data_IF_776671096711
#
_entry.id   IF_776671096711
#
_cell.length_a   1.000
_cell.length_b   1.000
_cell.length_c   1.000
_cell.angle_alpha   90.00
_cell.angle_beta   90.00
_cell.angle_gamma   90.00
#
_symmetry.space_group_name_H-M   'P 1'
#
loop_
_entity.id
_entity.type
_entity.pdbx_description
1 polymer ?
#
# COMPACT_ATOMS: atom_id res chain seq x y z
N UNK A 1 4.77 31.69 3.54
CA UNK A 1 5.66 31.23 4.99
C UNK A 1 5.13 29.83 5.18
N UNK A 2 6.34 28.87 4.91
CA UNK A 2 5.99 27.53 5.42
C UNK A 2 5.92 27.55 6.76
N UNK A 3 4.93 27.31 7.09
CA UNK A 3 4.77 26.91 8.99
C UNK A 3 5.44 25.76 8.89
N UNK A 4 6.97 25.68 9.60
CA UNK A 4 7.56 24.28 9.86
C UNK A 4 6.45 23.37 10.25
N UNK A 5 6.16 22.33 9.43
CA UNK A 5 5.31 21.37 10.50
C UNK A 5 5.92 20.81 11.39
N UNK A 6 5.56 21.63 12.95
CA UNK A 6 6.17 21.26 14.70
C UNK A 6 5.38 20.22 14.73
N UNK A 7 6.04 18.74 14.57
CA UNK A 7 6.02 17.72 15.18
C UNK A 7 6.10 17.77 16.40
N UNK A 8 4.69 17.94 17.41
CA UNK A 8 4.50 17.72 18.60
C UNK A 8 5.66 16.88 19.06
N UNK A 9 6.48 16.91 20.03
CA UNK A 9 7.37 15.83 20.80
C UNK A 9 6.79 14.59 21.04
N UNK A 10 7.26 13.49 20.43
CA UNK A 10 6.02 12.17 20.52
C UNK A 10 7.22 11.57 21.94
N UNK A 11 6.22 10.88 22.18
CA UNK A 11 7.06 9.53 23.42
C UNK A 11 7.32 8.37 23.09
N UNK A 12 8.78 8.18 23.12
CA UNK A 12 9.33 6.76 22.65
C UNK A 12 8.68 5.89 23.11
N UNK A 13 7.45 5.57 24.28
CA UNK A 13 6.43 4.54 24.04
C UNK A 13 5.66 4.37 23.18
N UNK A 14 5.77 5.60 22.24
CA UNK A 14 4.48 5.16 21.10
C UNK A 14 5.50 5.16 19.33
N UNK A 15 6.18 4.57 19.20
CA UNK A 15 7.47 4.12 18.30
C UNK A 15 6.36 3.26 16.98
N UNK A 16 6.01 2.27 17.54
CA UNK A 16 5.28 1.53 16.67
C UNK A 16 4.21 2.40 16.09
N UNK A 17 3.14 3.18 16.65
CA UNK A 17 2.54 4.09 16.33
C UNK A 17 2.63 4.96 15.36
N UNK A 18 3.71 5.47 15.02
CA UNK A 18 4.34 6.58 14.40
C UNK A 18 5.17 5.98 13.67
N UNK A 19 5.54 4.69 13.24
CA UNK A 19 5.94 3.73 12.53
C UNK A 19 4.80 3.45 11.47
N UNK A 20 3.49 3.24 11.73
CA UNK A 20 2.63 2.81 11.13
C UNK A 20 2.25 4.22 10.42
N UNK A 21 1.79 5.40 11.15
CA UNK A 21 1.19 6.62 10.66
C UNK A 21 2.63 7.28 9.97
N UNK A 22 3.69 7.19 9.49
CA UNK A 22 4.65 7.82 8.40
C UNK A 22 4.92 7.02 7.67
N UNK A 23 4.37 5.36 7.68
CA UNK A 23 4.33 4.85 6.66
C UNK A 23 3.39 5.08 6.27
N UNK A 24 1.95 5.24 6.50
CA UNK A 24 0.57 5.53 5.71
C UNK A 24 0.51 6.80 5.05
N UNK A 25 1.26 7.61 5.58
CA UNK A 25 1.07 8.77 5.10
C UNK A 25 2.09 8.88 3.95
N UNK A 26 3.78 8.01 4.16
CA UNK A 26 4.42 7.60 2.74
C UNK A 26 3.56 6.95 1.82
N UNK A 27 3.26 6.33 1.79
CA UNK A 27 1.94 5.16 0.89
C UNK A 27 0.87 6.23 0.27
N UNK A 28 -0.32 7.17 1.31
CA UNK A 28 -1.26 7.46 0.55
C UNK A 28 -0.80 8.64 -0.25
N UNK A 29 0.10 9.50 0.44
CA UNK A 29 0.32 11.54 0.04
C UNK A 29 1.34 11.73 -0.47
N UNK A 30 2.54 10.77 0.28
CA UNK A 30 3.98 11.92 -0.13
C UNK A 30 4.85 10.87 -1.19
N UNK A 31 4.61 9.56 -1.24
CA UNK A 31 5.38 8.68 -1.56
C UNK A 31 5.82 8.54 -3.23
N UNK A 32 4.86 8.63 -3.41
CA UNK A 32 4.24 8.67 -5.32
C UNK A 32 5.14 9.88 -5.53
N UNK A 33 4.67 11.32 -5.65
CA UNK A 33 5.69 12.08 -5.85
C UNK A 33 7.31 11.98 -5.72
N UNK A 34 7.60 11.84 -4.44
CA UNK A 34 9.07 11.83 -4.12
C UNK A 34 9.72 10.81 -4.76
N UNK A 35 9.00 9.52 -5.26
CA UNK A 35 9.55 8.19 -5.39
C UNK A 35 9.79 8.58 -7.11
N UNK A 36 8.87 9.35 -7.78
CA UNK A 36 8.74 9.76 -8.95
C UNK A 36 10.09 10.21 -9.26
N UNK A 37 10.71 10.77 -8.71
CA UNK A 37 11.75 11.26 -9.56
C UNK A 37 13.42 10.08 -9.49
N UNK A 38 12.93 9.11 -8.40
CA UNK A 38 14.18 8.14 -8.56
C UNK A 38 13.58 6.87 -8.77
N UNK A 39 12.93 6.46 -9.59
CA UNK A 39 11.95 4.95 -9.88
C UNK A 39 11.65 5.39 -11.33
N UNK A 40 11.92 4.44 -12.38
CA UNK A 40 11.53 4.06 -13.20
C UNK A 40 9.99 4.49 -13.36
N UNK A 41 9.43 4.87 -14.79
CA UNK A 41 8.16 4.73 -14.64
C UNK A 41 7.07 4.01 -14.56
N UNK A 42 6.95 2.48 -15.03
CA UNK A 42 6.34 0.94 -14.81
C UNK A 42 6.59 0.98 -13.24
N UNK A 43 7.86 1.35 -12.65
CA UNK A 43 7.79 0.82 -10.94
C UNK A 43 6.44 2.30 -10.41
N UNK A 44 6.19 3.19 -10.93
CA UNK A 44 5.79 4.28 -10.66
C UNK A 44 4.31 3.96 -10.98
N UNK A 45 3.83 3.29 -11.64
CA UNK A 45 3.23 2.92 -11.94
C UNK A 45 2.61 1.86 -11.17
N UNK A 46 3.25 0.95 -11.13
CA UNK A 46 2.62 -0.59 -9.81
C UNK A 46 2.67 0.35 -8.33
N UNK A 47 3.45 1.45 -8.19
CA UNK A 47 3.20 2.13 -6.50
C UNK A 47 1.77 3.15 -6.69
N UNK A 48 1.91 3.64 -7.64
CA UNK A 48 0.23 4.25 -8.41
C UNK A 48 -0.84 3.59 -8.04
N UNK A 49 -0.82 2.44 -8.58
CA UNK A 49 -1.59 1.14 -8.74
C UNK A 49 -2.02 0.94 -6.62
N UNK A 50 -0.89 0.29 -6.43
CA UNK A 50 -1.20 -0.10 -4.89
C UNK A 50 -1.97 1.28 -4.06
N UNK A 51 -1.58 2.16 -4.43
CA UNK A 51 -2.32 3.52 -3.91
C UNK A 51 -3.52 3.80 -4.22
N UNK A 52 -4.12 3.57 -5.40
CA UNK A 52 -5.39 3.69 -5.62
C UNK A 52 -6.37 2.56 -4.40
N UNK A 53 -5.13 1.34 -4.77
CA UNK A 53 -6.32 0.17 -4.33
C UNK A 53 -6.82 0.24 -2.70
N UNK A 54 -5.53 0.67 -2.03
CA UNK A 54 -5.90 0.98 -0.88
C UNK A 54 -7.13 1.93 -0.66
N UNK A 55 -7.02 2.89 -0.69
CA UNK A 55 -8.61 3.61 -0.41
C UNK A 55 -9.89 3.12 -0.54
N UNK A 56 -9.87 2.35 -2.12
CA UNK A 56 -10.89 1.62 -2.68
C UNK A 56 -10.87 0.31 -1.61
N UNK A 57 -10.41 0.08 -0.99
CA UNK A 57 -10.52 -0.84 -0.04
C UNK A 57 -11.07 -0.98 1.06
N UNK A 58 -10.61 0.58 1.65
CA UNK A 58 -11.09 1.44 2.71
C UNK A 58 -12.58 2.27 2.60
N UNK A 59 -12.76 2.78 1.53
CA UNK A 59 -14.27 3.42 1.61
C UNK A 59 -14.88 2.39 1.15
N UNK A 60 -14.93 1.64 0.19
CA UNK A 60 -15.79 1.15 -1.01
C UNK A 60 -16.45 -0.75 -0.17
N UNK A 61 -15.65 -1.37 0.09
CA UNK A 61 -15.58 -2.74 0.87
C UNK A 61 -17.22 -3.18 1.05
N UNK A 62 -18.22 -2.85 1.87
CA UNK A 62 -19.24 -3.17 2.20
C UNK A 62 -20.35 -3.20 1.10
N UNK A 63 -20.25 -2.05 0.37
CA UNK A 63 -21.77 -1.77 -0.74
C UNK A 63 -21.97 -2.22 -2.06
N UNK A 64 -20.68 -2.88 -2.30
CA UNK A 64 -20.59 -3.52 -3.88
C UNK A 64 -20.23 -4.60 -4.16
N UNK A 65 -20.38 -5.80 -4.19
CA UNK A 65 -20.14 -6.89 -4.65
C UNK A 65 -19.29 -6.77 -5.83
N UNK A 66 -19.71 -6.15 -7.15
CA UNK A 66 -18.93 -5.67 -8.30
C UNK A 66 -18.17 -5.19 -7.80
N UNK A 67 -18.08 -3.94 -7.46
CA UNK A 67 -16.88 -3.31 -6.60
C UNK A 67 -15.66 -4.07 -6.01
N UNK A 68 -16.17 -5.36 -5.31
CA UNK A 68 -15.53 -5.51 -4.49
C UNK A 68 -14.74 -7.18 -5.26
N UNK A 69 -15.32 -7.45 -6.66
CA UNK A 69 -14.47 -8.29 -7.27
C UNK A 69 -13.11 -7.65 -8.88
N UNK A 70 -13.70 -6.10 -8.63
CA UNK A 70 -12.89 -4.73 -9.66
C UNK A 70 -11.82 -5.23 -8.73
N UNK A 71 -11.91 -4.56 -7.11
CA UNK A 71 -10.60 -4.43 -6.53
C UNK A 71 -10.22 -5.70 -6.27
N UNK A 72 -10.32 -7.14 -5.98
CA UNK A 72 -9.83 -8.09 -6.20
C UNK A 72 -8.89 -8.33 -7.71
N UNK A 73 -9.28 -8.16 -8.80
CA UNK A 73 -8.88 -8.20 -9.70
C UNK A 73 -7.82 -7.04 -9.83
N UNK A 74 -7.98 -5.73 -9.68
CA UNK A 74 -6.55 -4.80 -9.48
C UNK A 74 -5.58 -5.27 -8.72
N UNK A 75 -5.77 -6.18 -7.28
CA UNK A 75 -4.58 -6.55 -6.32
C UNK A 75 -3.70 -7.99 -7.16
N UNK A 76 -4.90 -8.89 -8.22
CA UNK A 76 -3.86 -9.50 -8.46
C UNK A 76 -2.96 -9.13 -9.94
N UNK A 77 -3.53 -8.06 -10.38
CA UNK A 77 -2.93 -7.21 -11.53
C UNK A 77 -1.74 -6.67 -10.64
N UNK A 78 -1.51 -5.85 -9.82
CA UNK A 78 -0.32 -5.85 -9.11
C UNK A 78 0.37 -6.32 -8.45
N UNK A 79 -0.41 -7.94 -8.16
CA UNK A 79 0.79 -9.17 -7.72
C UNK A 79 1.19 -9.40 -8.70
N UNK A 80 0.71 -9.89 -10.09
CA UNK A 80 1.36 -9.99 -11.45
C UNK A 80 2.33 -9.38 -12.01
N UNK A 81 2.58 -8.43 -11.61
CA UNK A 81 3.02 -6.93 -11.94
C UNK A 81 4.55 -6.80 -11.10
N UNK A 82 4.24 -6.89 -9.54
CA UNK A 82 4.89 -7.34 -8.65
C UNK A 82 6.34 -9.01 -8.94
N UNK A 83 5.54 -9.61 -9.10
CA UNK A 83 6.52 -10.93 -9.60
C UNK A 83 7.18 -10.92 -10.73
N UNK A 84 6.82 -10.30 -11.59
CA UNK A 84 7.01 -9.98 -12.85
C UNK A 84 8.30 -9.07 -12.98
N UNK A 85 8.13 -7.78 -12.05
CA UNK A 85 9.37 -6.93 -12.11
C UNK A 85 10.48 -6.88 -11.27
N UNK A 86 9.82 -7.58 -10.03
CA UNK A 86 11.11 -7.53 -8.54
C UNK A 86 12.19 -8.54 -9.50
N UNK A 87 13.03 -8.14 -9.43
CA UNK A 87 14.12 -8.46 -9.22
C UNK A 87 14.63 -9.57 -8.12
N UNK A 88 14.58 -10.94 -8.19
CA UNK A 88 15.03 -11.45 -7.31
C UNK A 88 16.06 -11.51 -5.94
N UNK A 89 17.10 -10.54 -6.56
CA UNK A 89 18.22 -10.10 -5.86
C UNK A 89 17.45 -8.55 -4.86
N UNK A 90 16.85 -8.01 -4.97
CA UNK A 90 16.41 -6.96 -3.58
C UNK A 90 15.83 -7.66 -2.50
N UNK A 91 14.54 -8.72 -2.73
CA UNK A 91 14.32 -9.08 -1.40
C UNK A 91 14.28 -11.04 -1.18
N UNK A 92 14.54 -11.35 -0.33
CA UNK A 92 14.80 -12.93 -0.42
C UNK A 92 12.81 -13.14 -0.64
N UNK A 93 13.17 -14.55 -1.49
CA UNK A 93 12.10 -15.31 -1.97
C UNK A 93 10.99 -15.34 -0.95
N UNK A 94 11.24 -15.98 -0.11
CA UNK A 94 10.24 -15.83 1.19
C UNK A 94 9.89 -14.68 1.57
N UNK A 95 10.01 -13.56 1.32
CA UNK A 95 9.56 -12.67 1.52
C UNK A 95 8.68 -11.45 0.73
N UNK A 96 9.31 -12.28 -0.78
CA UNK A 96 8.19 -12.02 -1.81
C UNK A 96 6.93 -12.65 -1.60
N UNK A 97 7.21 -14.14 -1.56
CA UNK A 97 5.69 -14.98 -1.19
C UNK A 97 4.80 -14.30 -0.25
N UNK A 98 5.23 -14.08 0.75
CA UNK A 98 4.65 -13.72 1.81
C UNK A 98 3.78 -12.60 1.69
N UNK A 99 4.61 -11.50 1.52
CA UNK A 99 3.98 -10.01 0.74
C UNK A 99 2.82 -10.31 -0.63
N UNK A 100 3.34 -10.91 -1.57
CA UNK A 100 2.17 -11.40 -2.76
C UNK A 100 1.02 -12.13 -2.08
N UNK A 101 1.09 -12.60 -1.14
CA UNK A 101 0.39 -13.45 -0.74
C UNK A 101 -0.66 -12.60 0.42
N UNK A 102 0.02 -11.74 1.04
CA UNK A 102 -0.61 -10.70 1.78
C UNK A 102 -1.87 -9.88 0.59
N UNK A 103 -0.98 -9.27 -0.54
CA UNK A 103 -1.56 -8.84 -1.39
C UNK A 103 -3.10 -9.30 -1.65
N UNK A 104 -2.76 -10.69 -2.06
CA UNK A 104 -3.69 -11.34 -2.92
C UNK A 104 -5.15 -11.20 -2.00
N UNK A 105 -5.16 -11.93 -0.43
CA UNK A 105 -5.88 -12.11 0.44
C UNK A 105 -6.69 -11.03 0.69
N UNK A 106 -5.73 -9.60 0.32
CA UNK A 106 -6.22 -8.42 1.50
C UNK A 106 -7.60 -7.74 1.11
N UNK A 107 -8.42 -7.98 0.18
CA UNK A 107 -9.81 -7.97 -0.30
C UNK A 107 -10.82 -9.37 0.52
N UNK A 108 -10.01 -10.31 0.63
CA UNK A 108 -10.67 -11.39 1.57
C UNK A 108 -10.62 -11.17 3.07
N UNK A 109 -9.33 -10.14 3.43
CA UNK A 109 -9.25 -9.97 4.76
C UNK A 109 -10.29 -8.84 5.01
N UNK A 110 -10.42 -7.78 4.45
CA UNK A 110 -11.23 -7.06 4.53
C UNK A 110 -13.04 -7.21 4.64
N UNK A 111 -13.07 -8.63 3.97
CA UNK A 111 -14.62 -8.37 4.07
C UNK A 111 -14.60 -9.36 5.19
N UNK A 112 -13.97 -10.58 5.77
CA UNK A 112 -14.02 -11.18 6.93
C UNK A 112 -13.80 -9.97 8.37
N UNK A 113 -13.14 -9.34 8.45
CA UNK A 113 -12.41 -8.85 8.91
C UNK A 113 -12.69 -6.86 9.42
N UNK A 114 -13.04 -6.84 8.39
CA UNK A 114 -13.82 -4.86 8.36
C UNK A 114 -12.86 -3.84 7.40
N UNK A 115 -12.73 -2.90 7.25
CA UNK A 115 -12.04 -1.94 6.96
C UNK A 115 -10.72 -1.96 7.12
N UNK A 116 -9.42 -1.88 6.69
CA UNK A 116 -8.07 -1.41 6.71
C UNK A 116 -8.31 0.08 7.90
N UNK A 117 -8.12 0.12 8.63
CA UNK A 117 -8.48 0.95 10.04
C UNK A 117 -6.85 0.98 10.20
#
# INVERSE_FOLDING_TARGET
LIHDILRRPRSFSNVEKWKVSEVQLFILYIGSPVLAEFLPEERIGDFALYNVILPLLHDYWDNDKKLGDSISNLLKIYSKNLSKNVISNVYPPKLLTISTHAYLYLSFQCKKFGRLN
#
